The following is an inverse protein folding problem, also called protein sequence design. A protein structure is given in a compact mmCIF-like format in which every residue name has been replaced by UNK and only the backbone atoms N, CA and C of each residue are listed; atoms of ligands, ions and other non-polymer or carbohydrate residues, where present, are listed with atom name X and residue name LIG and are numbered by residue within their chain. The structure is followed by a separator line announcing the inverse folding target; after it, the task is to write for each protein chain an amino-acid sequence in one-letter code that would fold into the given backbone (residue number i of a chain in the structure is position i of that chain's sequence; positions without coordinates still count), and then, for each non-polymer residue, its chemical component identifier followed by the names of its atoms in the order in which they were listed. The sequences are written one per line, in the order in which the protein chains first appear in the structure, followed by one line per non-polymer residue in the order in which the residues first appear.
data_IF_925594676936
#
_entry.id   IF_925594676936
#
_cell.length_a   1.000
_cell.length_b   1.000
_cell.length_c   1.000
_cell.angle_alpha   90.00
_cell.angle_beta   90.00
_cell.angle_gamma   90.00
#
_symmetry.space_group_name_H-M   'P 1'
#
loop_
_entity.id
_entity.type
_entity.pdbx_description
1 polymer ?
#
# COMPACT_ATOMS: atom_id res chain seq x y z
N UNK A 1 11.48 20.74 -19.13
CA UNK A 1 11.89 21.01 -17.57
C UNK A 1 12.82 21.57 -16.96
N UNK A 2 12.42 22.83 -16.90
CA UNK A 2 13.19 24.05 -16.61
C UNK A 2 11.77 25.30 -15.80
N UNK A 3 11.48 24.89 -14.81
CA UNK A 3 10.29 26.13 -14.35
C UNK A 3 9.91 26.61 -12.99
N UNK A 4 10.76 25.80 -12.40
CA UNK A 4 10.31 25.90 -10.95
C UNK A 4 11.72 26.79 -9.25
N UNK A 5 12.60 27.29 -10.19
CA UNK A 5 13.60 28.31 -9.20
C UNK A 5 13.46 29.20 -9.31
N UNK A 6 11.75 30.44 -9.40
CA UNK A 6 11.68 31.46 -8.64
C UNK A 6 10.80 31.81 -7.62
N UNK A 7 10.16 30.80 -7.35
CA UNK A 7 9.40 31.43 -5.77
C UNK A 7 9.96 30.66 -4.50
N UNK A 8 11.51 31.01 -4.02
CA UNK A 8 11.68 30.92 -2.70
C UNK A 8 12.52 31.72 -2.52
N UNK A 9 12.46 33.32 -2.94
CA UNK A 9 13.42 34.20 -2.79
C UNK A 9 12.73 35.21 -2.01
N UNK A 10 11.66 35.64 -1.85
CA UNK A 10 10.80 36.52 -1.41
C UNK A 10 10.75 36.35 -0.06
N UNK A 11 11.24 35.09 1.61
CA UNK A 11 10.85 35.39 2.47
C UNK A 11 11.41 35.97 3.56
N UNK A 12 12.78 36.68 3.73
CA UNK A 12 13.99 36.67 3.98
C UNK A 12 13.95 38.44 4.60
N UNK A 13 13.07 38.78 3.72
CA UNK A 13 13.55 40.46 4.35
C UNK A 13 12.55 41.42 5.06
N UNK A 14 12.02 40.63 5.89
CA UNK A 14 10.92 41.07 6.73
C UNK A 14 10.88 41.07 8.11
N UNK A 15 12.19 40.71 9.06
CA UNK A 15 12.52 40.69 10.29
C UNK A 15 13.51 41.16 11.18
N UNK A 16 13.96 42.71 10.45
CA UNK A 16 14.16 43.73 11.10
C UNK A 16 14.03 45.28 10.85
N UNK A 17 13.16 45.42 11.93
CA UNK A 17 12.65 46.79 12.54
C UNK A 17 11.06 47.00 13.79
N UNK A 18 12.07 46.40 14.92
CA UNK A 18 11.11 47.64 16.21
C UNK A 18 11.48 47.26 17.62
N UNK A 19 12.71 48.11 17.84
CA UNK A 19 13.07 48.07 18.91
C UNK A 19 13.58 49.61 19.87
N UNK A 20 12.78 50.12 20.31
CA UNK A 20 12.96 51.37 21.04
C UNK A 20 11.80 51.95 21.80
N UNK A 21 11.10 51.80 22.37
CA UNK A 21 10.51 52.70 24.12
C UNK A 21 10.29 52.78 24.61
N UNK A 22 11.70 52.49 25.80
CA UNK A 22 11.04 52.53 26.76
C UNK A 22 10.48 54.05 27.85
N UNK A 23 9.39 54.01 28.44
CA UNK A 23 8.94 54.59 29.18
C UNK A 23 8.61 54.70 30.36
N UNK A 24 8.58 55.35 31.40
CA UNK A 24 8.95 55.40 32.90
C UNK A 24 7.68 55.91 33.42
N UNK A 25 6.63 55.76 34.29
CA UNK A 25 5.50 56.08 35.20
C UNK A 25 5.01 55.24 36.29
N UNK A 26 5.00 55.01 37.30
CA UNK A 26 4.83 55.98 38.65
C UNK A 26 3.57 55.20 39.16
N UNK A 27 3.49 55.03 40.74
CA UNK A 27 2.75 54.14 41.38
C UNK A 27 1.63 55.10 41.88
N UNK A 28 0.45 54.21 42.39
CA UNK A 28 -0.59 54.51 43.31
C UNK A 28 -1.66 54.05 43.79
N UNK A 29 -1.36 53.81 45.08
CA UNK A 29 -2.82 53.77 46.33
C UNK A 29 -4.23 52.68 46.52
N UNK A 30 -4.04 52.41 47.47
CA UNK A 30 -4.74 50.99 48.13
C UNK A 30 -6.36 51.48 48.21
N UNK A 31 -7.27 50.86 48.28
CA UNK A 31 -8.53 50.77 48.30
C UNK A 31 -9.58 49.82 48.45
N UNK A 32 -9.17 48.98 49.97
CA UNK A 32 -10.09 47.62 50.66
C UNK A 32 -11.62 47.99 50.87
N UNK A 33 -12.29 47.80 49.52
CA UNK A 33 -14.25 47.75 50.33
C UNK A 33 -14.64 46.63 49.04
N UNK A 34 -15.05 45.93 50.58
CA UNK A 34 -16.03 44.51 49.41
C UNK A 34 -17.10 44.78 48.92
N UNK A 35 -17.08 45.31 47.33
CA UNK A 35 -17.94 45.19 46.56
C UNK A 35 -18.68 44.18 45.96
N UNK A 36 -20.05 43.64 46.41
CA UNK A 36 -20.66 42.28 45.22
C UNK A 36 -19.84 42.18 43.42
N UNK A 37 -19.32 41.07 43.78
CA UNK A 37 -18.88 40.73 42.52
C UNK A 37 -19.67 40.81 41.03
N UNK A 38 -18.74 42.08 40.82
CA UNK A 38 -19.92 43.01 39.78
C UNK A 38 -19.45 41.68 38.50
N UNK A 39 -20.84 41.40 38.08
CA UNK A 39 -20.53 41.10 36.65
C UNK A 39 -19.42 41.07 35.57
N UNK A 40 -18.32 40.79 35.61
CA UNK A 40 -17.09 41.01 35.39
C UNK A 40 -17.19 41.50 33.98
N UNK A 41 -17.10 43.02 33.28
CA UNK A 41 -17.68 43.36 31.74
C UNK A 41 -16.41 42.69 31.49
N UNK A 42 -17.33 42.58 30.21
CA UNK A 42 -16.29 41.86 29.01
C UNK A 42 -15.53 42.08 28.45
N UNK A 43 -13.82 41.76 28.18
CA UNK A 43 -12.57 42.58 27.78
C UNK A 43 -12.79 43.47 26.85
N UNK A 44 -12.44 44.42 26.83
CA UNK A 44 -12.31 45.54 25.75
C UNK A 44 -11.99 44.77 25.15
N UNK A 45 -12.35 45.13 23.52
CA UNK A 45 -11.77 44.24 21.98
C UNK A 45 -10.90 44.59 22.03
N UNK A 46 -9.66 43.50 21.99
CA UNK A 46 -8.54 43.79 21.64
C UNK A 46 -7.94 42.86 21.32
N UNK A 47 -5.88 42.76 21.37
CA UNK A 47 -5.38 41.02 21.22
C UNK A 47 -5.85 39.52 22.29
N UNK A 48 -5.68 40.13 23.09
CA UNK A 48 -6.16 38.69 24.25
C UNK A 48 -7.38 38.15 24.03
N UNK A 49 -8.31 39.11 22.92
CA UNK A 49 -9.86 38.41 22.60
C UNK A 49 -9.06 37.51 21.74
N UNK A 50 -8.93 37.81 20.73
CA UNK A 50 -8.54 36.98 19.49
C UNK A 50 -7.77 35.72 19.85
N UNK A 51 -6.59 35.63 21.09
CA UNK A 51 -6.22 34.58 21.25
C UNK A 51 -6.77 33.93 21.78
N UNK A 52 -7.94 34.41 22.76
CA UNK A 52 -8.41 32.90 23.25
C UNK A 52 -9.62 32.40 22.34
N UNK A 53 -9.78 33.47 20.77
CA UNK A 53 -10.75 32.96 20.35
C UNK A 53 -10.24 31.44 19.33
N UNK A 54 -8.61 32.17 19.52
CA UNK A 54 -7.85 30.99 18.22
C UNK A 54 -8.18 29.75 18.85
N UNK A 55 -7.50 29.86 20.65
CA UNK A 55 -7.54 28.68 21.50
C UNK A 55 -9.00 27.63 21.64
N UNK A 56 -9.60 28.68 21.75
CA UNK A 56 -11.12 27.86 21.68
C UNK A 56 -11.45 26.96 20.29
N UNK A 57 -10.55 27.21 19.26
CA UNK A 57 -10.61 26.73 17.72
C UNK A 57 -9.93 25.68 17.54
N UNK A 58 -8.80 25.97 18.26
CA UNK A 58 -7.95 24.87 18.47
C UNK A 58 -8.06 23.77 19.53
N UNK A 59 -8.85 24.04 20.49
CA UNK A 59 -9.03 22.89 21.70
C UNK A 59 -10.14 21.89 21.04
N UNK A 60 -11.38 23.13 20.32
CA UNK A 60 -12.77 22.37 19.65
C UNK A 60 -11.82 21.30 18.17
N UNK A 61 -10.77 22.02 17.85
CA UNK A 61 -10.15 20.94 16.61
C UNK A 61 -9.53 19.48 16.89
N UNK A 62 -8.89 19.84 18.11
CA UNK A 62 -8.41 18.91 18.66
C UNK A 62 -9.34 17.54 19.29
N UNK A 63 -9.98 18.31 19.91
CA UNK A 63 -11.51 17.44 20.45
C UNK A 63 -12.08 16.59 19.03
N UNK A 64 -12.68 17.25 18.15
CA UNK A 64 -13.87 16.71 16.57
C UNK A 64 -12.28 16.06 16.27
N UNK A 65 -10.99 16.42 16.19
CA UNK A 65 -10.25 15.34 15.29
C UNK A 65 -10.95 13.86 15.75
N UNK A 66 -11.39 12.89 14.80
CA UNK A 66 -11.99 11.94 14.66
C UNK A 66 -11.20 10.65 15.73
N UNK A 67 -11.53 10.33 17.02
CA UNK A 67 -10.55 9.36 17.51
C UNK A 67 -10.49 8.35 16.69
N UNK A 68 -9.00 7.92 16.03
CA UNK A 68 -8.83 7.64 15.72
C UNK A 68 -9.52 6.03 14.82
N UNK A 69 -9.88 6.33 14.15
CA UNK A 69 -11.08 4.99 13.78
C UNK A 69 -10.86 4.26 14.24
N UNK A 70 -11.32 3.36 15.11
CA UNK A 70 -10.64 1.81 14.99
C UNK A 70 -10.59 1.11 13.93
N UNK A 71 -10.02 1.29 13.12
CA UNK A 71 -9.96 0.77 11.58
C UNK A 71 -8.68 -0.27 11.89
N UNK A 72 -8.56 -0.89 12.77
CA UNK A 72 -7.73 -2.07 12.92
C UNK A 72 -8.86 -3.45 12.79
N UNK A 73 -9.88 -2.88 12.36
CA UNK A 73 -10.67 -3.72 11.58
C UNK A 73 -11.04 -3.81 9.92
N UNK A 74 -9.41 -3.46 9.51
CA UNK A 74 -9.27 -4.23 7.87
C UNK A 74 -9.40 -5.59 8.68
N UNK A 75 -10.06 -6.59 8.30
CA UNK A 75 -10.97 -7.00 6.86
C UNK A 75 -9.79 -6.55 5.73
N UNK A 76 -8.85 -7.94 6.10
CA UNK A 76 -7.67 -7.81 4.92
C UNK A 76 -6.80 -8.94 5.30
N UNK A 77 -7.07 -9.39 6.78
CA UNK A 77 -6.42 -10.91 6.76
C UNK A 77 -7.14 -11.64 5.47
N UNK A 78 -6.89 -11.67 4.41
CA UNK A 78 -7.50 -12.83 3.57
C UNK A 78 -6.42 -13.50 4.02
N UNK A 79 -7.26 -14.54 4.46
CA UNK A 79 -6.65 -15.79 4.73
C UNK A 79 -5.71 -16.79 3.23
N UNK A 80 -4.86 -17.27 3.46
CA UNK A 80 -4.30 -17.35 2.44
C UNK A 80 -4.51 -19.11 2.17
N UNK A 81 -6.23 -18.59 1.31
CA UNK A 81 -6.70 -20.13 1.40
C UNK A 81 -5.20 -20.76 -0.01
N UNK A 82 -4.76 -21.13 0.18
CA UNK A 82 -3.14 -21.29 -0.20
C UNK A 82 -1.98 -22.86 0.16
N UNK A 83 -2.56 -23.47 1.17
CA UNK A 83 -1.63 -24.56 1.10
C UNK A 83 -2.66 -25.62 1.07
N UNK A 84 -2.28 -26.06 -0.41
CA UNK A 84 -2.49 -27.08 -0.86
C UNK A 84 -1.72 -27.98 -0.60
N UNK A 85 -2.42 -28.83 0.26
CA UNK A 85 -1.84 -30.78 0.70
C UNK A 85 -0.58 -30.71 -0.39
N UNK A 86 0.03 -31.12 -0.18
CA UNK A 86 1.62 -32.05 -0.77
C UNK A 86 1.47 -32.81 -0.49
N UNK A 87 0.40 -34.40 -1.06
CA UNK A 87 0.49 -35.32 -0.90
C UNK A 87 1.79 -36.00 -2.03
N UNK A 88 2.92 -36.02 -1.40
CA UNK A 88 4.08 -36.29 -2.04
C UNK A 88 4.65 -36.92 -1.16
N UNK A 89 4.54 -38.11 -0.75
CA UNK A 89 5.58 -38.82 0.01
C UNK A 89 7.16 -39.48 -0.92
N UNK A 90 7.73 -38.29 -0.12
CA UNK A 90 9.48 -38.46 -0.47
C UNK A 90 9.97 -38.59 1.07
N UNK A 91 10.32 -39.69 1.56
CA UNK A 91 11.15 -40.16 3.06
C UNK A 91 12.96 -39.51 2.45
N UNK A 92 13.34 -38.33 2.51
CA UNK A 92 14.21 -38.15 2.57
C UNK A 92 14.71 -38.12 3.88
N UNK A 93 15.59 -39.24 4.01
CA UNK A 93 16.31 -39.10 5.83
C UNK A 93 17.82 -38.52 5.08
N UNK A 94 17.57 -36.90 6.22
CA UNK A 94 18.27 -36.08 5.97
C UNK A 94 18.50 -35.02 7.07
N UNK A 95 18.77 -35.42 8.12
CA UNK A 95 19.08 -34.21 9.15
C UNK A 95 19.63 -33.33 8.74
N UNK A 96 18.90 -32.23 8.82
CA UNK A 96 19.35 -30.64 9.01
C UNK A 96 18.59 -30.09 9.75
N UNK A 97 19.42 -29.45 11.21
CA UNK A 97 18.98 -28.60 11.96
C UNK A 97 18.74 -27.31 12.04
N UNK A 98 17.74 -26.96 11.89
CA UNK A 98 17.43 -25.59 10.89
C UNK A 98 16.83 -24.77 12.44
N UNK A 99 18.34 -24.72 13.20
CA UNK A 99 18.60 -23.41 13.90
C UNK A 99 18.00 -21.66 13.49
N UNK A 100 17.05 -21.07 13.45
CA UNK A 100 16.53 -19.94 12.90
C UNK A 100 14.93 -19.70 13.26
N UNK A 101 14.72 -20.00 14.76
CA UNK A 101 13.29 -19.47 14.93
C UNK A 101 13.28 -18.30 15.37
N UNK A 102 13.59 -17.23 14.11
CA UNK A 102 13.51 -15.89 14.21
C UNK A 102 12.57 -15.11 14.84
N UNK A 103 12.87 -14.80 16.56
CA UNK A 103 11.72 -14.12 17.37
C UNK A 103 11.25 -12.86 16.81
N UNK A 104 9.74 -13.48 16.14
CA UNK A 104 9.61 -12.33 15.46
C UNK A 104 9.32 -10.41 16.56
N UNK A 105 9.94 -9.84 16.34
CA UNK A 105 10.42 -8.78 17.42
C UNK A 105 9.11 -7.98 17.28
N UNK A 106 8.60 -7.92 18.45
CA UNK A 106 7.38 -7.48 19.05
C UNK A 106 6.67 -6.58 18.19
N UNK A 107 5.16 -7.02 18.68
CA UNK A 107 4.25 -5.36 17.85
C UNK A 107 4.35 -4.27 19.12
N UNK A 108 5.29 -3.40 17.68
CA UNK A 108 5.58 -2.14 18.32
C UNK A 108 4.27 -1.24 18.42
N UNK A 109 4.29 -1.15 19.83
CA UNK A 109 3.41 -0.40 20.62
C UNK A 109 2.45 0.60 19.46
N UNK A 110 1.99 0.62 19.14
CA UNK A 110 1.64 1.43 17.61
C UNK A 110 1.86 2.85 18.56
N UNK A 111 2.35 3.66 18.20
CA UNK A 111 2.79 5.23 18.43
C UNK A 111 1.63 5.51 18.09
N UNK A 112 0.41 6.24 19.00
CA UNK A 112 -0.39 6.62 19.15
C UNK A 112 -0.71 7.61 17.87
N UNK A 113 -1.73 7.03 17.31
CA UNK A 113 -2.08 7.27 16.01
C UNK A 113 -1.67 9.26 15.87
N UNK A 114 -1.70 9.41 14.25
CA UNK A 114 -1.61 11.43 13.75
C UNK A 114 -1.45 11.94 14.83
N UNK A 115 -3.24 11.96 15.07
CA UNK A 115 -3.98 12.89 15.90
C UNK A 115 -3.54 13.11 17.68
N UNK A 116 -2.86 11.76 17.79
CA UNK A 116 -2.65 11.92 19.18
C UNK A 116 -1.42 12.41 19.41
N UNK A 117 -0.40 12.89 18.57
CA UNK A 117 1.17 13.39 18.23
C UNK A 117 0.80 14.72 18.01
N UNK A 118 -0.13 15.13 17.05
CA UNK A 118 -0.62 16.31 17.04
C UNK A 118 -0.82 17.05 18.19
N UNK A 119 -1.75 16.11 19.42
CA UNK A 119 -2.09 16.82 20.25
C UNK A 119 -1.42 17.00 21.50
N UNK A 120 0.38 16.35 20.97
CA UNK A 120 0.88 16.92 22.41
C UNK A 120 2.12 17.47 21.97
N UNK A 121 2.09 17.43 20.43
CA UNK A 121 3.29 18.97 20.27
C UNK A 121 2.41 20.40 19.71
N UNK A 122 1.19 20.43 19.50
CA UNK A 122 0.25 21.70 20.23
C UNK A 122 0.49 22.29 21.69
N UNK A 123 0.43 21.04 22.44
CA UNK A 123 -0.44 21.34 23.84
C UNK A 123 0.69 22.58 24.67
N UNK A 124 2.00 22.15 24.89
CA UNK A 124 3.02 23.22 25.13
C UNK A 124 2.88 24.73 24.51
N UNK A 125 2.37 25.03 23.34
CA UNK A 125 2.15 26.35 22.68
C UNK A 125 0.57 27.14 23.13
N UNK A 126 -0.27 25.90 23.16
CA UNK A 126 -1.36 26.48 23.96
C UNK A 126 -1.44 26.33 25.57
N UNK A 127 -0.48 25.63 26.15
CA UNK A 127 -0.31 26.33 27.75
C UNK A 127 0.28 27.57 27.96
N UNK A 128 1.33 28.34 26.86
CA UNK A 128 2.11 29.31 27.03
C UNK A 128 0.90 30.55 26.65
N UNK A 129 0.45 30.45 25.37
CA UNK A 129 -0.41 31.38 25.61
C UNK A 129 -1.67 31.43 26.32
N UNK A 130 -2.40 30.43 27.19
CA UNK A 130 -2.78 30.59 28.32
C UNK A 130 -2.31 31.26 29.67
N UNK A 131 -0.89 30.73 29.57
CA UNK A 131 -0.29 31.50 31.08
C UNK A 131 0.11 33.10 30.78
N UNK A 132 0.09 33.49 29.61
CA UNK A 132 0.20 34.61 28.99
C UNK A 132 -1.01 35.49 29.39
N UNK A 133 -2.37 34.86 28.62
CA UNK A 133 -3.42 35.34 29.08
C UNK A 133 -3.70 35.72 30.46
N UNK A 134 -3.82 34.46 31.33
CA UNK A 134 -3.60 34.89 33.01
C UNK A 134 -2.92 35.83 33.28
N UNK A 135 -1.37 36.16 33.08
CA UNK A 135 -0.94 37.23 33.47
C UNK A 135 -1.55 38.52 33.20
N UNK A 136 -1.52 38.77 31.82
CA UNK A 136 -2.63 39.62 31.41
C UNK A 136 -3.85 40.22 31.93
N UNK A 137 -4.58 39.60 32.16
CA UNK A 137 -5.55 39.29 32.79
C UNK A 137 -5.38 40.23 34.90
N UNK A 138 -4.17 39.21 35.14
CA UNK A 138 -3.77 39.67 36.30
C UNK A 138 -3.00 41.34 36.43
N UNK A 139 -2.06 41.69 35.29
CA UNK A 139 -2.47 43.08 35.03
C UNK A 139 -3.16 44.26 35.14
N UNK A 140 -4.45 43.42 34.44
CA UNK A 140 -5.57 44.28 33.79
C UNK A 140 -6.02 45.01 35.72
N UNK A 141 -6.19 43.54 36.33
CA UNK A 141 -6.66 43.97 37.88
C UNK A 141 -5.83 44.27 38.81
N UNK A 142 -4.35 44.71 38.29
CA UNK A 142 -3.64 45.63 38.78
C UNK A 142 -3.80 46.67 38.86
N UNK A 143 -4.52 47.02 37.27
CA UNK A 143 -4.62 48.62 36.74
C UNK A 143 -3.52 49.11 35.80
N UNK A 144 -1.90 47.86 35.66
CA UNK A 144 -1.23 48.00 34.24
C UNK A 144 -1.72 47.30 33.22
N UNK A 145 -2.24 48.75 32.39
CA UNK A 145 -3.14 48.44 30.96
C UNK A 145 -2.32 48.18 30.03
N UNK A 146 -0.81 48.66 30.20
CA UNK A 146 0.21 48.65 29.16
C UNK A 146 0.98 47.31 29.25
N UNK A 147 1.84 46.85 30.31
CA UNK A 147 1.72 45.38 30.52
C UNK A 147 0.67 44.48 30.11
N UNK A 148 -0.60 45.05 30.07
CA UNK A 148 -1.70 43.48 29.87
C UNK A 148 -2.23 43.73 28.39
N UNK A 149 -1.23 45.05 27.86
CA UNK A 149 -1.63 44.81 26.04
C UNK A 149 -0.10 43.85 25.62
N UNK A 150 0.47 44.28 26.14
CA UNK A 150 2.30 43.42 25.78
C UNK A 150 1.86 41.76 26.28
N UNK A 151 1.11 40.99 27.34
CA UNK A 151 1.12 40.03 27.18
C UNK A 151 -0.02 39.66 26.55
N UNK A 152 -0.86 40.39 26.03
CA UNK A 152 -1.98 40.04 25.36
C UNK A 152 -1.62 39.89 23.75
N UNK A 153 -1.03 40.39 23.04
CA UNK A 153 0.07 40.44 22.37
C UNK A 153 0.75 39.59 22.18
N UNK A 154 1.13 38.99 23.23
CA UNK A 154 2.68 37.76 23.66
C UNK A 154 1.62 36.08 23.42
N UNK A 155 0.27 36.26 24.25
CA UNK A 155 -0.66 35.45 24.20
C UNK A 155 -0.93 35.38 22.24
N UNK A 156 -1.33 36.03 21.74
CA UNK A 156 -1.62 35.85 20.50
C UNK A 156 -0.70 35.10 19.51
N UNK A 157 0.81 35.60 19.59
CA UNK A 157 1.91 35.06 19.00
C UNK A 157 2.04 33.46 19.68
N UNK A 158 1.15 33.17 20.45
CA UNK A 158 1.58 31.52 20.68
C UNK A 158 0.53 30.99 20.45
N UNK A 159 -0.90 31.37 20.49
CA UNK A 159 -1.73 30.78 20.33
C UNK A 159 -1.67 30.75 18.39
N UNK A 160 -1.14 31.66 17.69
CA UNK A 160 -1.13 31.43 16.21
C UNK A 160 0.11 30.84 15.68
N UNK A 161 1.12 30.91 16.67
CA UNK A 161 2.53 29.39 16.94
C UNK A 161 1.50 28.20 17.03
N UNK A 162 0.83 28.46 18.00
CA UNK A 162 0.14 26.56 18.07
C UNK A 162 -0.95 26.30 17.08
N UNK A 163 -1.39 27.24 16.17
CA UNK A 163 -2.39 26.90 15.24
C UNK A 163 -1.64 26.78 13.65
N UNK A 164 -0.22 26.93 13.99
CA UNK A 164 0.65 26.74 12.58
C UNK A 164 1.40 25.05 12.98
N UNK A 165 1.50 25.08 14.77
CA UNK A 165 2.09 24.00 14.68
C UNK A 165 0.66 22.98 14.09
N UNK A 166 -0.36 22.85 14.82
CA UNK A 166 -1.64 22.22 14.08
C UNK A 166 -1.60 21.77 12.80
N UNK A 167 -1.62 22.94 11.95
CA UNK A 167 -1.58 23.07 10.60
C UNK A 167 -0.47 21.77 10.11
N UNK A 168 0.53 21.89 10.38
CA UNK A 168 2.00 21.58 10.04
C UNK A 168 1.75 19.68 10.34
N UNK A 169 0.95 19.71 11.83
CA UNK A 169 0.82 18.27 11.96
C UNK A 169 0.19 17.40 11.25
N UNK A 170 -1.39 17.91 10.90
CA UNK A 170 -2.19 17.68 9.97
C UNK A 170 -1.90 17.47 8.36
N UNK A 171 -0.98 18.17 7.78
CA UNK A 171 0.09 18.05 6.56
C UNK A 171 0.88 16.83 6.85
N UNK A 172 1.61 16.79 7.80
CA UNK A 172 2.68 15.31 8.07
C UNK A 172 1.88 14.15 8.34
N UNK A 173 0.55 14.10 8.93
CA UNK A 173 -0.51 13.45 8.62
C UNK A 173 -0.97 12.90 7.62
N UNK A 174 -1.26 13.77 6.43
CA UNK A 174 -1.92 13.48 5.05
C UNK A 174 -0.63 12.81 4.33
N UNK A 175 0.80 13.71 4.41
CA UNK A 175 1.65 12.96 3.86
C UNK A 175 2.22 11.31 4.32
N UNK A 176 1.89 10.79 5.35
CA UNK A 176 2.02 10.00 6.17
C UNK A 176 1.13 8.73 5.16
N UNK A 177 -0.36 9.04 5.33
CA UNK A 177 -1.50 8.50 4.87
C UNK A 177 -1.01 8.24 3.36
N UNK A 178 -0.81 9.42 2.39
CA UNK A 178 -0.27 9.11 0.80
C UNK A 178 1.06 8.11 0.88
N UNK A 179 1.62 8.24 1.23
CA UNK A 179 2.60 7.45 1.12
C UNK A 179 2.43 5.58 1.90
N UNK A 180 1.38 5.54 2.80
CA UNK A 180 1.08 4.22 2.56
C UNK A 180 0.09 3.88 1.64
N UNK A 181 -0.43 4.63 0.91
CA UNK A 181 -1.03 4.71 -0.51
C UNK A 181 -0.66 4.25 -1.60
N UNK A 182 0.74 4.79 -1.84
CA UNK A 182 1.58 4.84 -2.51
C UNK A 182 2.02 3.28 -2.47
N UNK A 183 2.68 2.70 -1.55
CA UNK A 183 3.10 1.79 -1.10
C UNK A 183 1.98 0.10 -1.71
N UNK A 184 1.18 0.49 -1.18
CA UNK A 184 -0.23 -0.77 -1.38
C UNK A 184 -0.54 -0.29 -3.17
N UNK A 185 -0.28 1.14 -4.04
CA UNK A 185 -0.31 1.06 -5.90
C UNK A 185 0.86 0.13 -5.68
N UNK A 186 2.33 0.37 -5.59
CA UNK A 186 3.58 -0.03 -6.06
C UNK A 186 3.64 -1.86 -5.34
N UNK A 187 2.78 -2.81 -4.17
CA UNK A 187 2.66 -3.72 -4.58
C UNK A 187 2.02 -4.17 -5.51
N UNK A 188 0.60 -3.62 -5.37
CA UNK A 188 -0.43 -4.02 -6.80
C UNK A 188 0.47 -4.10 -8.19
N UNK A 189 1.29 -2.86 -8.17
CA UNK A 189 1.81 -2.96 -9.73
C UNK A 189 2.65 -4.17 -9.70
N UNK A 190 3.37 -4.43 -9.02
CA UNK A 190 4.05 -5.30 -8.52
C UNK A 190 3.81 -6.99 -9.09
N UNK A 191 2.38 -7.23 -8.23
CA UNK A 191 1.67 -8.20 -8.38
C UNK A 191 1.17 -8.37 -9.93
N UNK A 192 0.67 -6.95 -10.26
CA UNK A 192 0.25 -7.37 -11.94
C UNK A 192 1.91 -7.78 -12.78
N UNK A 193 2.40 -6.71 -12.79
CA UNK A 193 3.80 -7.20 -13.11
C UNK A 193 4.14 -9.07 -13.08
N UNK A 194 4.40 -9.64 -12.23
CA UNK A 194 4.19 -10.91 -12.10
C UNK A 194 3.13 -11.91 -12.85
N UNK A 195 2.43 -11.29 -12.89
CA UNK A 195 0.79 -11.74 -13.86
C UNK A 195 0.87 -11.67 -15.17
N UNK A 196 1.63 -10.59 -15.89
CA UNK A 196 2.16 -10.15 -17.10
C UNK A 196 3.17 -11.23 -17.63
N UNK A 197 4.39 -11.44 -16.72
CA UNK A 197 5.54 -12.44 -16.82
C UNK A 197 4.65 -13.94 -16.96
N UNK A 198 3.96 -14.35 -16.02
CA UNK A 198 3.23 -15.38 -16.13
C UNK A 198 2.53 -16.16 -17.68
N UNK A 199 1.62 -14.53 -18.01
CA UNK A 199 1.03 -14.85 -19.33
C UNK A 199 1.98 -14.81 -20.38
N UNK A 200 2.75 -14.21 -20.34
CA UNK A 200 4.37 -13.87 -21.21
C UNK A 200 4.68 -15.76 -21.50
N UNK A 201 5.34 -16.27 -20.41
CA UNK A 201 5.22 -17.46 -20.26
C UNK A 201 5.18 -18.26 -20.46
N UNK A 202 3.58 -18.62 -20.03
CA UNK A 202 2.55 -19.44 -20.84
C UNK A 202 2.09 -19.34 -22.53
N UNK A 203 2.25 -18.31 -23.04
CA UNK A 203 2.30 -17.82 -24.43
C UNK A 203 3.29 -18.35 -24.81
N UNK A 204 4.65 -18.56 -24.63
CA UNK A 204 5.81 -18.82 -25.35
C UNK A 204 5.84 -20.11 -25.19
N UNK A 205 5.13 -21.16 -23.98
CA UNK A 205 5.50 -22.57 -23.97
C UNK A 205 4.12 -22.81 -24.69
N UNK A 206 2.82 -22.16 -25.43
CA UNK A 206 2.33 -22.79 -26.12
C UNK A 206 2.64 -22.24 -27.62
N UNK A 207 3.26 -21.44 -27.67
CA UNK A 207 3.76 -21.17 -29.40
C UNK A 207 5.12 -22.18 -29.47
N UNK A 208 6.00 -22.90 -28.61
CA UNK A 208 6.82 -23.75 -28.61
C UNK A 208 5.69 -25.08 -29.04
N UNK A 209 4.70 -25.48 -27.83
CA UNK A 209 3.86 -26.59 -28.66
C UNK A 209 3.23 -26.26 -30.22
N UNK A 210 2.84 -25.58 -30.03
CA UNK A 210 2.40 -25.37 -31.79
C UNK A 210 3.59 -25.66 -32.83
N UNK A 211 5.00 -25.11 -32.74
CA UNK A 211 5.85 -25.68 -33.17
C UNK A 211 6.25 -26.69 -33.79
N UNK A 212 6.49 -27.58 -32.59
CA UNK A 212 6.36 -28.84 -32.35
C UNK A 212 5.36 -29.87 -32.82
N UNK A 213 4.18 -29.26 -32.76
CA UNK A 213 3.49 -30.44 -33.66
C UNK A 213 3.02 -29.87 -35.55
N UNK A 214 3.58 -28.36 -35.39
CA UNK A 214 3.86 -28.03 -36.87
C UNK A 214 4.91 -28.89 -37.75
N UNK A 215 5.99 -29.17 -36.90
CA UNK A 215 7.50 -30.05 -37.10
C UNK A 215 7.18 -31.17 -37.54
N UNK A 216 6.18 -31.79 -36.74
CA UNK A 216 5.95 -33.15 -36.38
C UNK A 216 5.09 -33.39 -37.40
N UNK A 217 3.94 -32.50 -37.93
CA UNK A 217 3.29 -32.74 -39.24
C UNK A 217 3.58 -32.52 -40.49
N UNK A 218 5.04 -31.50 -40.55
CA UNK A 218 5.73 -31.50 -41.87
C UNK A 218 6.57 -32.63 -42.18
N UNK A 219 7.24 -33.25 -40.74
CA UNK A 219 8.29 -34.68 -40.77
C UNK A 219 6.95 -35.92 -41.56
N UNK A 220 5.54 -35.89 -40.99
CA UNK A 220 4.56 -37.13 -41.30
C UNK A 220 4.29 -36.88 -42.20
N UNK A 221 4.13 -35.63 -43.32
CA UNK A 221 3.94 -35.39 -44.37
C UNK A 221 5.01 -35.41 -45.40
N UNK A 222 6.86 -35.49 -45.44
CA UNK A 222 7.50 -35.75 -46.20
C UNK A 222 7.77 -37.78 -45.77
N UNK A 223 7.07 -37.93 -44.90
CA UNK A 223 7.70 -39.25 -44.64
C UNK A 223 6.44 -39.64 -45.77
N UNK A 224 5.13 -39.72 -45.66
CA UNK A 224 4.18 -39.99 -46.25
C UNK A 224 4.97 -40.02 -48.23
N UNK A 225 5.00 -38.76 -48.63
CA UNK A 225 5.49 -38.65 -49.79
C UNK A 225 6.97 -39.46 -50.42
N UNK A 226 7.83 -39.73 -49.35
CA UNK A 226 8.39 -40.60 -49.71
C UNK A 226 8.19 -41.79 -49.58
N UNK A 227 7.35 -42.49 -48.57
CA UNK A 227 6.73 -43.97 -49.05
C UNK A 227 5.91 -44.13 -50.08
N UNK A 228 5.47 -42.97 -50.45
CA UNK A 228 4.73 -43.06 -51.92
C UNK A 228 5.46 -43.09 -53.37
N UNK A 229 6.71 -41.99 -53.22
CA UNK A 229 7.75 -42.49 -54.46
C UNK A 229 8.69 -43.79 -54.39
N UNK A 230 8.75 -43.94 -53.70
CA UNK A 230 9.32 -45.74 -53.19
C UNK A 230 8.30 -46.90 -53.33
N UNK A 231 7.21 -46.71 -53.41
CA UNK A 231 6.19 -47.21 -53.60
C UNK A 231 5.67 -47.28 -55.66
N UNK A 232 6.31 -45.99 -56.01
CA UNK A 232 6.16 -45.86 -57.30
C UNK A 232 7.47 -46.48 -58.07
N UNK A 233 8.94 -46.36 -57.15
CA UNK A 233 9.99 -46.95 -57.55
C UNK A 233 9.80 -48.49 -57.99
N UNK A 234 9.41 -49.04 -56.75
CA UNK A 234 9.54 -50.48 -56.81
C UNK A 234 7.93 -50.84 -57.58
N UNK A 235 6.90 -49.95 -58.15
CA UNK A 235 6.39 -50.66 -59.28
C UNK A 235 7.13 -50.48 -60.49
N UNK A 236 7.91 -49.57 -60.83
CA UNK A 236 8.97 -49.17 -61.98
C UNK A 236 9.28 -50.90 -62.14
N UNK A 237 10.19 -51.28 -61.24
CA UNK A 237 11.23 -52.34 -61.02
C UNK A 237 10.08 -53.75 -61.50
N UNK A 238 8.82 -53.73 -60.76
CA UNK A 238 8.48 -55.02 -60.94
C UNK A 238 7.66 -54.88 -62.23
N UNK A 239 7.74 -54.10 -63.26
CA UNK A 239 7.26 -53.90 -64.73
C UNK A 239 7.97 -54.26 -65.30
N UNK A 240 9.55 -53.76 -64.95
CA UNK A 240 10.80 -53.75 -65.29
C UNK A 240 11.24 -55.42 -65.67
N UNK A 241 10.35 -56.31 -64.28
CA UNK A 241 11.09 -57.19 -64.10
C UNK A 241 9.93 -58.46 -65.00
N UNK A 242 8.41 -57.98 -65.16
CA UNK A 242 7.86 -59.25 -65.61
C UNK A 242 7.08 -58.86 -67.12
N UNK A 243 8.08 -59.83 -67.87
CA UNK A 243 7.88 -60.28 -68.89
C UNK A 243 8.39 -61.50 -69.16
N UNK A 244 8.11 -62.40 -67.98
CA UNK A 244 8.56 -63.97 -68.17
C UNK A 244 7.28 -64.53 -67.79
N UNK A 245 6.65 -65.68 -68.96
CA UNK A 245 5.43 -65.77 -68.53
C UNK A 245 5.07 -66.93 -67.52
N UNK A 246 4.23 -66.33 -66.73
CA UNK A 246 3.96 -67.07 -65.40
C UNK A 246 2.89 -68.30 -66.00
N UNK A 247 3.71 -69.86 -65.49
CA UNK A 247 2.59 -71.21 -65.87
C UNK A 247 1.89 -71.28 -64.42
N UNK A 248 1.13 -71.57 -65.14
CA UNK A 248 -0.52 -71.45 -64.14
C UNK A 248 -0.02 -72.85 -63.05
N UNK A 249 -0.03 -72.63 -61.48
CA UNK A 249 0.17 -73.15 -60.51
C UNK A 249 -1.13 -72.91 -59.70
N UNK A 250 -1.95 -74.09 -59.21
CA UNK A 250 -3.13 -73.98 -58.73
C UNK A 250 -3.22 -74.04 -57.15
N UNK A 251 -4.34 -73.51 -56.66
CA UNK A 251 -4.76 -73.40 -55.45
C UNK A 251 -4.66 -74.52 -54.82
N UNK A 252 -3.70 -74.43 -53.07
CA UNK A 252 -4.20 -75.25 -52.10
C UNK A 252 -4.15 -74.79 -50.97
N UNK A 253 -5.51 -75.57 -50.45
CA UNK A 253 -6.08 -75.13 -49.31
C UNK A 253 -5.29 -75.62 -48.38
N UNK A 254 -5.90 -74.96 -46.42
CA UNK A 254 -5.52 -75.35 -45.29
C UNK A 254 -4.58 -74.13 -44.33
N UNK A 255 -5.11 -74.08 -43.60
CA UNK A 255 -5.73 -74.04 -42.37
C UNK A 255 -5.76 -73.51 -41.29
N UNK A 256 -6.30 -73.45 -40.33
CA UNK A 256 -6.05 -73.49 -38.60
C UNK A 256 -5.06 -72.36 -38.02
N UNK A 257 -5.82 -71.67 -37.50
CA UNK A 257 -5.66 -71.32 -35.94
C UNK A 257 -4.84 -70.55 -35.01
N UNK A 258 -5.27 -69.34 -34.44
CA UNK A 258 -4.56 -68.78 -33.42
C UNK A 258 -5.78 -68.15 -32.32
N UNK A 259 -5.84 -68.41 -31.38
CA UNK A 259 -6.95 -67.92 -30.34
C UNK A 259 -6.01 -67.07 -29.29
N UNK A 260 -6.48 -66.13 -29.01
CA UNK A 260 -6.31 -65.25 -27.84
C UNK A 260 -5.69 -64.14 -27.91
N UNK A 261 -6.50 -62.96 -27.43
CA UNK A 261 -6.71 -62.99 -25.90
C UNK A 261 -7.41 -61.54 -26.25
N UNK A 262 -8.92 -61.49 -25.10
CA UNK A 262 -9.59 -59.98 -24.93
C UNK A 262 -8.53 -59.83 -23.56
N UNK A 263 -8.42 -59.00 -23.91
CA UNK A 263 -8.08 -57.46 -22.54
C UNK A 263 -8.74 -56.53 -22.56
N UNK A 264 -9.56 -56.74 -21.91
CA UNK A 264 -10.73 -56.07 -21.20
C UNK A 264 -9.80 -54.56 -20.11
N UNK A 265 -9.24 -53.88 -20.84
CA UNK A 265 -8.44 -52.57 -20.26
C UNK A 265 -9.63 -51.70 -19.74
N UNK A 266 -10.60 -51.71 -18.41
CA UNK A 266 -10.70 -51.01 -17.95
C UNK A 266 -10.80 -49.75 -18.31
N UNK A 267 -12.09 -49.09 -18.50
CA UNK A 267 -12.16 -47.61 -18.65
C UNK A 267 -12.50 -47.19 -17.15
N UNK A 268 -11.49 -46.16 -16.39
CA UNK A 268 -11.44 -46.06 -15.70
C UNK A 268 -11.96 -44.44 -15.71
N UNK A 269 -13.47 -43.74 -15.47
CA UNK A 269 -13.52 -42.86 -15.37
C UNK A 269 -12.90 -41.65 -14.81
N UNK A 270 -12.74 -40.31 -15.21
CA UNK A 270 -12.00 -38.96 -14.63
C UNK A 270 -13.63 -38.76 -13.95
N UNK A 271 -13.56 -39.06 -12.69
CA UNK A 271 -14.64 -38.34 -11.96
C UNK A 271 -14.42 -37.18 -11.59
N UNK A 272 -15.69 -36.45 -12.66
CA UNK A 272 -15.80 -34.88 -12.23
C UNK A 272 -15.73 -34.32 -10.86
N UNK A 273 -15.35 -33.48 -10.75
CA UNK A 273 -15.60 -32.67 -9.32
C UNK A 273 -16.20 -31.20 -9.92
N UNK A 274 -17.24 -31.31 -10.09
CA UNK A 274 -18.15 -29.89 -10.07
C UNK A 274 -17.81 -29.03 -8.74
N UNK A 275 -16.93 -28.73 -8.67
CA UNK A 275 -16.70 -27.71 -7.66
C UNK A 275 -17.56 -26.59 -8.08
N UNK A 276 -18.64 -25.79 -7.60
CA UNK A 276 -19.35 -24.26 -8.08
C UNK A 276 -18.24 -23.80 -7.22
N UNK A 277 -18.37 -22.32 -7.92
CA UNK A 277 -17.81 -20.91 -7.28
C UNK A 277 -18.72 -20.05 -6.29
#
# INVERSE_FOLDING_TARGET
MLCDARRRRSSQALLLALAASLGSGEALAHGEGERPLATVPAPPPGDGAKAAQILREIEGSVATAPPPAARDEADGGGKADGGGKADGGGKADGGGKADGGGKADGGGKADGGPARNAAKVVAEPVAQAKRALQRAHGARAAGDATNARRLDAVALEWAETARAVLRAAAVEAAAAEAAKQAREVETKLERARALLEETQARRGRAAAELERIEAEAREATRAATNVEAQRIEAGKKAAARGAAPRAERAPAAQGAGAKGSRDAGKAAAPAGKEGTP
#
